data_IF_700645411654
#
_entry.id   IF_700645411654
#
_cell.length_a   1.000
_cell.length_b   1.000
_cell.length_c   1.000
_cell.angle_alpha   90.00
_cell.angle_beta   90.00
_cell.angle_gamma   90.00
#
_symmetry.space_group_name_H-M   'P 1'
#
loop_
_entity.id
_entity.type
_entity.pdbx_description
1 polymer ?
#
# COMPACT_ATOMS: atom_id res chain seq x y z
N UNK A 1 -19.22 -1.82 10.39
CA UNK A 1 -18.14 -2.26 10.48
C UNK A 1 -17.08 -1.38 9.69
N UNK A 2 -15.92 -0.58 9.73
CA UNK A 2 -15.34 0.35 9.28
C UNK A 2 -14.71 -0.03 7.93
N UNK A 3 -14.24 -1.17 7.97
CA UNK A 3 -14.07 -1.77 6.86
C UNK A 3 -14.62 -1.82 5.46
N UNK A 4 -15.73 -2.10 5.93
CA UNK A 4 -16.90 -2.48 4.72
C UNK A 4 -17.36 -0.75 4.55
N UNK A 5 -17.68 -0.06 5.52
CA UNK A 5 -17.61 1.30 4.85
C UNK A 5 -16.51 2.25 4.16
N UNK A 6 -15.06 1.60 4.61
CA UNK A 6 -13.74 2.17 3.86
C UNK A 6 -14.09 1.74 2.70
N UNK A 7 -14.35 0.21 2.25
CA UNK A 7 -14.24 -0.23 0.49
C UNK A 7 -15.64 0.32 -0.12
N UNK A 8 -16.72 0.73 0.84
CA UNK A 8 -17.20 1.51 -0.45
C UNK A 8 -17.47 2.66 -0.75
N UNK A 9 -16.50 3.88 0.76
CA UNK A 9 -16.83 5.04 -0.24
C UNK A 9 -14.86 5.18 -0.40
N UNK A 10 -14.40 4.44 -0.86
CA UNK A 10 -12.72 4.67 -1.30
C UNK A 10 -13.00 3.72 -3.29
N UNK A 11 -14.14 3.06 -3.26
CA UNK A 11 -14.27 2.24 -4.60
C UNK A 11 -14.01 3.21 -5.93
N UNK A 12 -14.19 4.70 -5.87
CA UNK A 12 -13.27 4.99 -7.02
C UNK A 12 -11.91 5.56 -7.40
N UNK A 13 -11.15 5.63 -6.00
CA UNK A 13 -9.97 5.53 -5.77
C UNK A 13 -9.18 4.65 -5.49
N UNK A 14 -9.90 3.34 -5.73
CA UNK A 14 -9.14 2.20 -5.93
C UNK A 14 -9.21 1.86 -7.77
N UNK A 15 -10.39 2.33 -7.94
CA UNK A 15 -10.61 2.14 -9.83
C UNK A 15 -9.53 2.71 -10.58
N UNK A 16 -9.17 4.15 -10.21
CA UNK A 16 -8.41 5.21 -10.02
C UNK A 16 -6.78 4.53 -10.23
N UNK A 17 -6.24 3.88 -9.37
CA UNK A 17 -5.28 3.73 -9.16
C UNK A 17 -4.69 2.39 -9.56
N UNK A 18 -5.90 1.65 -10.24
CA UNK A 18 -5.93 0.61 -11.28
C UNK A 18 -5.77 0.93 -12.01
N UNK A 19 -6.43 1.93 -12.83
CA UNK A 19 -5.91 2.99 -13.72
C UNK A 19 -4.80 3.30 -14.21
N UNK A 20 -4.36 4.24 -13.14
CA UNK A 20 -2.76 4.64 -13.20
C UNK A 20 -1.99 3.65 -13.52
N UNK A 21 -2.32 2.65 -12.68
CA UNK A 21 -0.97 1.21 -12.89
C UNK A 21 -1.22 0.46 -14.16
N UNK A 22 -2.18 0.53 -14.97
CA UNK A 22 -2.79 -0.38 -16.21
C UNK A 22 -2.47 -1.63 -15.71
N UNK A 23 -3.58 -2.18 -14.63
CA UNK A 23 -3.49 -3.39 -14.18
C UNK A 23 -4.11 -4.42 -14.62
N UNK A 24 -4.64 -3.64 -15.64
CA UNK A 24 -5.13 -4.86 -17.32
C UNK A 24 -4.74 -5.31 -18.04
N UNK A 25 -3.26 -4.83 -17.62
CA UNK A 25 -2.02 -5.11 -18.45
C UNK A 25 -1.46 -6.52 -18.31
N UNK A 26 -1.50 -6.66 -16.90
CA UNK A 26 -0.72 -7.73 -16.28
C UNK A 26 -1.57 -9.33 -16.28
N UNK A 27 -3.10 -9.30 -17.00
CA UNK A 27 -3.18 -10.16 -16.88
C UNK A 27 -3.63 -10.93 -18.51
N UNK A 28 -3.62 -9.44 -19.47
CA UNK A 28 -3.43 -9.90 -20.62
C UNK A 28 -2.21 -10.38 -21.18
N UNK A 29 -0.76 -10.01 -20.15
CA UNK A 29 0.26 -10.30 -20.38
C UNK A 29 1.08 -9.12 -21.53
N UNK A 30 0.24 -8.10 -21.56
CA UNK A 30 0.90 -6.72 -22.16
C UNK A 30 1.69 -5.96 -21.30
N UNK A 31 1.78 -6.52 -19.99
CA UNK A 31 2.43 -5.53 -18.65
C UNK A 31 3.94 -5.10 -18.94
N UNK A 32 4.61 -4.04 -19.39
CA UNK A 32 5.96 -4.38 -19.80
C UNK A 32 6.63 -3.55 -18.73
N UNK A 33 8.38 -3.70 -18.49
CA UNK A 33 8.79 -3.32 -17.05
C UNK A 33 8.83 -1.92 -17.02
N UNK A 34 8.48 -1.06 -18.02
CA UNK A 34 8.15 0.50 -17.64
C UNK A 34 7.33 0.83 -16.86
N UNK A 35 6.11 -0.24 -17.00
CA UNK A 35 4.48 0.39 -16.44
C UNK A 35 5.04 -0.68 -14.86
N UNK A 36 6.31 -1.56 -14.81
CA UNK A 36 6.37 -2.00 -13.74
C UNK A 36 7.33 -1.03 -12.98
N UNK A 37 8.49 -0.34 -13.66
CA UNK A 37 8.97 0.61 -12.90
C UNK A 37 8.34 1.98 -12.56
N UNK A 38 7.22 2.55 -13.45
CA UNK A 38 5.48 2.91 -13.27
C UNK A 38 5.31 3.00 -11.65
N UNK A 39 4.52 1.63 -11.46
CA UNK A 39 3.93 1.15 -10.43
C UNK A 39 5.40 0.96 -9.09
N UNK A 40 6.33 0.55 -9.16
CA UNK A 40 7.49 1.23 -7.87
C UNK A 40 7.48 1.88 -7.94
N UNK A 41 8.09 3.00 -8.63
CA UNK A 41 8.20 4.34 -8.45
C UNK A 41 7.54 5.08 -7.64
N UNK A 42 5.71 5.11 -7.89
CA UNK A 42 5.11 5.75 -7.48
C UNK A 42 4.73 5.07 -6.26
N UNK A 43 4.63 4.21 -6.23
CA UNK A 43 4.25 3.55 -4.22
C UNK A 43 5.46 3.51 -3.43
N UNK A 44 6.87 3.63 -4.27
CA UNK A 44 8.20 3.70 -2.97
C UNK A 44 7.60 5.26 -2.78
N UNK A 45 7.64 5.99 -3.75
CA UNK A 45 7.25 7.78 -3.21
C UNK A 45 6.16 7.80 -2.61
N UNK A 46 5.37 7.49 -2.56
CA UNK A 46 4.22 7.00 -1.60
C UNK A 46 4.47 6.29 0.07
N UNK A 47 5.37 5.54 0.30
CA UNK A 47 5.55 5.00 0.90
C UNK A 47 6.78 5.74 1.86
N UNK A 48 7.40 6.25 1.09
CA UNK A 48 8.63 7.49 1.27
C UNK A 48 8.34 8.71 2.02
N UNK A 49 7.11 8.86 2.27
CA UNK A 49 5.99 10.35 2.34
C UNK A 49 5.41 9.76 3.60
N UNK A 50 5.03 8.28 3.64
CA UNK A 50 4.04 8.34 4.27
C UNK A 50 4.21 7.13 5.37
N UNK A 51 5.30 6.04 5.30
CA UNK A 51 4.90 4.99 6.45
C UNK A 51 5.65 5.19 7.76
N UNK A 52 6.61 5.92 8.28
CA UNK A 52 6.74 6.61 8.97
C UNK A 52 5.63 7.67 10.01
N UNK A 53 5.34 8.25 9.05
CA UNK A 53 4.39 9.03 9.62
C UNK A 53 2.83 8.34 10.22
N UNK A 54 2.36 7.48 9.07
CA UNK A 54 1.62 6.64 9.60
C UNK A 54 2.11 5.93 11.04
N UNK A 55 3.29 4.93 11.13
CA UNK A 55 3.79 4.54 12.51
C UNK A 55 3.97 5.29 13.59
N UNK A 56 4.49 6.70 13.38
CA UNK A 56 4.30 7.21 14.21
C UNK A 56 3.13 8.41 14.94
N UNK A 57 1.57 8.10 14.37
CA UNK A 57 1.11 8.53 15.10
C UNK A 57 -0.25 7.34 15.19
N UNK A 58 0.38 5.88 14.96
CA UNK A 58 -0.46 5.11 16.03
C UNK A 58 0.30 5.17 17.20
N UNK A 59 -0.94 4.60 18.58
CA UNK A 59 -0.65 4.60 19.35
C UNK A 59 -0.02 2.99 20.24
N UNK A 60 0.42 3.06 20.89
CA UNK A 60 1.00 1.81 21.60
C UNK A 60 0.15 0.48 21.31
N UNK A 61 -1.04 0.42 21.83
CA UNK A 61 -1.86 -0.17 21.48
C UNK A 61 -2.20 -0.47 20.14
N UNK A 62 -2.36 0.06 19.32
CA UNK A 62 -2.42 -0.19 17.62
C UNK A 62 -0.96 -1.03 17.23
N UNK A 63 0.26 -0.29 17.66
CA UNK A 63 1.34 -0.73 17.13
C UNK A 63 1.60 -2.39 17.74
N UNK A 64 0.99 -2.53 19.21
CA UNK A 64 1.38 -4.07 19.47
C UNK A 64 -0.03 -4.87 18.74
N UNK A 65 -0.99 -4.67 18.63
CA UNK A 65 -2.49 -5.39 18.23
C UNK A 65 -1.86 -5.47 16.49
N UNK A 66 -1.19 -4.47 15.63
CA UNK A 66 -1.16 -4.65 13.88
C UNK A 66 0.28 -5.32 14.19
N UNK A 67 1.20 -5.33 15.02
CA UNK A 67 2.69 -5.90 15.09
C UNK A 67 3.67 -4.70 13.75
N UNK A 68 3.42 -3.59 13.95
CA UNK A 68 3.98 -2.78 12.82
C UNK A 68 5.79 -2.96 12.77
N UNK A 69 6.18 -3.67 13.31
CA UNK A 69 7.89 -4.14 12.55
C UNK A 69 7.58 -4.88 11.68
N UNK A 70 6.17 -5.29 11.37
CA UNK A 70 6.04 -6.69 10.50
C UNK A 70 5.50 -6.11 9.24
N UNK A 71 4.88 -5.03 9.50
CA UNK A 71 4.30 -4.12 8.45
C UNK A 71 5.10 -3.13 7.73
N UNK A 72 6.54 -2.79 7.99
CA UNK A 72 7.50 -2.16 7.42
C UNK A 72 7.60 -2.68 5.76
N UNK A 73 7.26 -2.06 4.95
CA UNK A 73 7.58 -2.15 3.95
C UNK A 73 8.58 -1.19 2.79
N UNK A 74 8.76 0.08 3.25
CA UNK A 74 10.20 0.93 2.43
C UNK A 74 11.33 0.07 1.94
N UNK A 75 12.45 -0.62 3.12
CA UNK A 75 13.25 -0.80 2.65
C UNK A 75 13.21 -2.35 1.95
N UNK A 76 11.59 -2.87 1.59
CA UNK A 76 11.37 -3.90 0.61
C UNK A 76 11.30 -3.55 -0.87
N UNK A 77 10.40 -2.19 -1.01
CA UNK A 77 10.51 -1.25 -2.48
C UNK A 77 11.31 -0.60 -2.59
N UNK A 78 12.64 -0.06 -1.73
CA UNK A 78 13.96 0.01 -1.73
C UNK A 78 14.80 -0.84 -2.68
N UNK A 79 14.76 -2.10 -2.19
CA UNK A 79 15.29 -3.39 -2.89
C UNK A 79 14.77 -3.26 -4.08
N UNK A 80 13.56 -3.21 -4.68
CA UNK A 80 13.01 -3.47 -5.97
C UNK A 80 13.62 -2.32 -7.13
N UNK A 81 13.80 -0.78 -6.20
CA UNK A 81 14.30 0.51 -6.84
C UNK A 81 15.58 -0.16 -7.46
N UNK A 82 16.76 0.12 -6.47
CA UNK A 82 17.84 -0.60 -6.51
C UNK A 82 18.06 -1.54 -7.98
N UNK A 83 17.14 -2.67 -8.22
CA UNK A 83 17.28 -3.75 -8.76
C UNK A 83 16.76 -3.02 -10.20
N UNK A 84 16.31 -2.31 -10.14
CA UNK A 84 15.65 -1.87 -11.27
C UNK A 84 16.08 -0.25 -12.15
N UNK A 85 17.46 -0.33 -10.91
CA UNK A 85 18.27 1.03 -11.56
C UNK A 85 17.88 2.62 -10.98
N UNK A 86 16.84 2.71 -10.63
CA UNK A 86 15.87 4.09 -9.91
C UNK A 86 16.28 4.17 -9.21
N UNK A 87 16.64 6.08 -9.24
CA UNK A 87 17.17 6.75 -7.74
C UNK A 87 16.31 6.68 -6.81
N UNK A 88 17.01 6.55 -5.41
CA UNK A 88 16.17 6.96 -4.20
C UNK A 88 16.22 8.56 -4.08
N UNK A 89 15.13 8.89 -3.50
CA UNK A 89 14.62 10.57 -3.09
C UNK A 89 14.50 10.86 -1.63
N UNK A 90 15.09 11.82 -1.60
CA UNK A 90 14.51 12.47 -0.31
C UNK A 90 13.06 12.56 -0.27
N UNK A 91 12.47 12.65 1.12
CA UNK A 91 10.80 12.66 1.08
C UNK A 91 10.86 14.62 0.85
N UNK A 92 9.94 15.01 0.41
CA UNK A 92 9.93 16.31 -0.43
C UNK A 92 8.43 17.05 0.18
N UNK A 93 7.52 16.44 -0.07
CA UNK A 93 6.30 16.92 0.82
C UNK A 93 6.11 16.29 2.27
N UNK A 94 5.34 17.22 2.44
CA UNK A 94 4.39 16.59 3.74
C UNK A 94 3.30 16.16 3.52
N UNK A 95 2.93 14.37 3.47
CA UNK A 95 1.42 13.71 3.87
C UNK A 95 1.87 13.79 5.37
N UNK A 96 1.10 14.38 6.26
CA UNK A 96 0.57 14.25 7.65
C UNK A 96 -0.63 13.78 7.83
N UNK A 97 -0.72 13.18 8.75
CA UNK A 97 -1.92 12.16 9.43
C UNK A 97 -2.05 13.41 10.75
N UNK A 98 -3.54 13.83 11.23
CA UNK A 98 -3.82 14.97 12.53
C UNK A 98 -3.89 13.56 13.46
N UNK A 99 -4.58 12.41 13.81
CA UNK A 99 -4.81 11.65 14.54
C UNK A 99 -4.25 10.10 14.08
N UNK A 100 -4.27 9.02 15.14
CA UNK A 100 -4.27 7.71 14.92
C UNK A 100 -5.27 7.10 14.19
N UNK A 101 -6.70 7.28 13.62
CA UNK A 101 -7.97 7.18 12.90
C UNK A 101 -7.49 7.48 11.66
N UNK A 102 -6.77 8.58 11.21
CA UNK A 102 -6.20 8.67 9.75
C UNK A 102 -5.36 8.02 9.48
N UNK A 103 -4.52 7.56 10.31
CA UNK A 103 -2.86 6.87 9.99
C UNK A 103 -3.62 5.60 9.69
N UNK A 104 -4.64 5.01 10.43
CA UNK A 104 -5.40 3.81 10.21
C UNK A 104 -5.85 3.82 9.08
N UNK A 105 -6.62 5.20 8.45
CA UNK A 105 -7.34 5.03 7.10
C UNK A 105 -6.17 4.53 5.88
N UNK A 106 -4.92 5.37 6.11
CA UNK A 106 -4.04 5.02 5.31
C UNK A 106 -3.17 4.00 5.30
N UNK A 107 -3.12 3.48 6.23
CA UNK A 107 -2.73 1.83 6.76
C UNK A 107 -3.57 0.80 6.11
N UNK A 108 -4.71 1.01 5.98
CA UNK A 108 -6.12 0.53 5.05
C UNK A 108 -5.72 0.09 3.97
N UNK A 109 -5.56 1.28 3.02
CA UNK A 109 -5.13 1.74 2.06
C UNK A 109 -4.05 0.62 1.41
N UNK A 110 -2.66 0.98 2.51
CA UNK A 110 -1.53 -0.14 2.31
C UNK A 110 -1.88 -1.56 2.54
N UNK A 111 -1.89 -1.91 3.58
CA UNK A 111 -2.42 -3.06 3.92
C UNK A 111 -3.09 -3.51 2.80
N UNK A 112 -3.97 -3.43 2.01
CA UNK A 112 -5.47 -3.83 1.03
C UNK A 112 -4.73 -3.94 0.05
N UNK A 113 -3.78 -3.12 -0.28
CA UNK A 113 -2.88 -3.43 -1.77
C UNK A 113 -1.98 -5.21 -2.18
N UNK A 114 -1.58 -4.96 -0.71
CA UNK A 114 -1.05 -6.50 -0.62
C UNK A 114 -1.94 -7.91 -0.99
N UNK A 115 -3.08 -7.51 -0.92
CA UNK A 115 -3.87 -8.91 -1.42
C UNK A 115 -3.59 -9.23 -2.73
N UNK A 116 -3.28 -8.10 -3.39
CA UNK A 116 -3.38 -8.50 -5.42
C UNK A 116 -2.05 -8.58 -5.19
N UNK A 117 -0.58 -8.25 -4.58
CA UNK A 117 0.63 -8.44 -4.41
C UNK A 117 1.23 -9.62 -5.16
N UNK A 118 1.14 -10.59 -4.19
CA UNK A 118 1.25 -12.07 -4.65
C UNK A 118 0.43 -12.18 -6.29
N UNK A 119 -0.61 -12.16 -6.76
CA UNK A 119 -0.87 -12.67 -7.89
C UNK A 119 -0.27 -11.69 -9.16
N UNK A 120 0.17 -10.18 -8.33
CA UNK A 120 0.80 -9.53 -9.58
C UNK A 120 2.45 -10.31 -9.70
N UNK A 121 3.11 -10.18 -8.60
CA UNK A 121 4.54 -11.59 -8.55
C UNK A 121 4.29 -12.63 -9.43
N UNK A 122 3.38 -13.27 -9.09
CA UNK A 122 3.20 -14.97 -9.85
C UNK A 122 2.95 -14.66 -11.42
N UNK A 123 2.30 -13.55 -11.59
CA UNK A 123 1.77 -13.40 -13.05
C UNK A 123 3.06 -12.88 -13.67
N UNK A 124 3.63 -11.96 -13.21
CA UNK A 124 5.12 -11.16 -13.54
C UNK A 124 5.98 -11.83 -13.72
N UNK A 125 6.25 -12.63 -12.89
CA UNK A 125 7.19 -13.61 -12.96
C UNK A 125 7.02 -14.76 -14.04
N UNK A 126 5.66 -15.12 -14.45
CA UNK A 126 5.75 -15.82 -16.12
C UNK A 126 5.65 -14.96 -17.22
N UNK A 127 5.97 -13.97 -17.17
CA UNK A 127 5.96 -12.80 -18.46
C UNK A 127 7.73 -12.32 -18.87
N UNK A 128 8.01 -12.40 -20.46
CA UNK A 128 8.84 -12.12 -20.53
C UNK A 128 9.59 -11.12 -20.10
N UNK A 129 10.91 -10.90 -20.08
CA UNK A 129 11.52 -9.77 -19.18
C UNK A 129 11.61 -9.20 -17.79
N UNK A 130 11.13 -10.23 -16.97
CA UNK A 130 11.04 -10.35 -15.59
C UNK A 130 11.93 -11.14 -14.89
N UNK A 131 12.66 -12.17 -15.82
CA UNK A 131 13.60 -13.19 -15.22
C UNK A 131 13.95 -12.79 -13.71
N UNK A 132 14.74 -11.45 -13.74
CA UNK A 132 15.69 -11.32 -12.69
C UNK A 132 15.42 -10.24 -11.98
N UNK A 133 13.57 -10.28 -11.71
CA UNK A 133 12.94 -9.27 -10.89
C UNK A 133 12.32 -10.72 -9.50
N UNK A 134 12.92 -9.88 -8.61
CA UNK A 134 12.46 -10.35 -7.20
C UNK A 134 11.36 -10.09 -6.63
N UNK A 135 10.84 -8.90 -7.06
CA UNK A 135 9.25 -8.41 -6.62
C UNK A 135 9.29 -8.67 -5.25
N UNK A 136 10.17 -7.96 -3.70
CA UNK A 136 10.01 -8.18 -2.91
C UNK A 136 9.11 -7.02 -1.98
N UNK A 137 8.67 -6.03 -3.20
CA UNK A 137 7.52 -4.68 -2.14
C UNK A 137 6.24 -5.99 -2.58
N UNK A 138 5.62 -6.76 -3.64
CA UNK A 138 4.69 -6.88 -4.15
C UNK A 138 4.77 -8.82 -3.06
N UNK A 139 5.65 -9.37 -3.07
CA UNK A 139 5.54 -10.59 -2.00
C UNK A 139 6.16 -10.30 -0.82
N UNK A 140 5.36 -8.65 -0.01
CA UNK A 140 6.32 -8.34 1.12
C UNK A 140 5.82 -8.97 2.49
N UNK A 141 4.25 -10.15 2.29
CA UNK A 141 4.68 -11.01 3.47
C UNK A 141 4.58 -12.57 2.56
N UNK A 142 4.43 -12.89 1.65
CA UNK A 142 4.82 -14.17 1.17
C UNK A 142 3.52 -14.71 1.15
N UNK A 143 3.65 -16.35 1.93
CA UNK A 143 1.97 -17.16 2.21
C UNK A 143 1.67 -16.09 3.65
N UNK A 144 2.32 -15.24 4.37
CA UNK A 144 1.65 -14.74 5.65
C UNK A 144 0.72 -13.59 4.92
N UNK A 145 0.21 -13.06 3.39
CA UNK A 145 -0.33 -12.36 3.20
C UNK A 145 -2.33 -12.08 3.58
N UNK A 146 -2.84 -13.08 3.69
CA UNK A 146 -4.08 -13.48 4.59
C UNK A 146 -4.21 -13.28 5.59
N UNK A 147 -3.30 -13.94 6.39
CA UNK A 147 -3.50 -13.69 8.03
C UNK A 147 -3.29 -12.12 7.98
N UNK A 148 -1.91 -11.86 7.76
CA UNK A 148 -1.86 -9.84 8.02
C UNK A 148 -2.55 -9.52 7.46
N UNK A 149 -3.79 -9.43 6.93
CA UNK A 149 -4.77 -8.43 6.46
C UNK A 149 -6.22 -8.92 7.19
N UNK A 150 -6.34 -10.31 7.54
CA UNK A 150 -7.28 -10.57 8.17
C UNK A 150 -7.14 -9.93 9.52
N UNK A 151 -5.82 -10.15 10.08
CA UNK A 151 -5.77 -9.90 11.87
C UNK A 151 -5.87 -7.65 11.13
N UNK A 152 -5.26 -7.14 10.44
CA UNK A 152 -5.49 -5.70 9.99
C UNK A 152 -6.84 -5.01 10.45
N UNK A 153 -7.92 -5.91 9.43
CA UNK A 153 -9.39 -5.68 9.67
C UNK A 153 -9.77 -6.27 10.75
N UNK A 154 -9.53 -7.11 11.08
CA UNK A 154 -10.07 -7.62 12.92
C UNK A 154 -10.03 -6.28 13.80
N UNK A 155 -8.48 -5.78 13.66
CA UNK A 155 -7.84 -5.08 14.95
C UNK A 155 -8.99 -3.40 14.76
N UNK A 156 -8.73 -3.37 13.26
CA UNK A 156 -9.88 -2.32 12.56
C UNK A 156 -11.15 -1.78 12.95
N UNK A 157 -11.69 -3.49 12.62
CA UNK A 157 -13.43 -3.35 12.91
C UNK A 157 -13.83 -3.70 14.46
N UNK A 158 -12.66 -3.97 14.99
CA UNK A 158 -13.16 -3.86 16.46
C UNK A 158 -13.05 -2.77 17.28
N UNK A 159 -11.51 -2.01 16.91
CA UNK A 159 -11.13 -0.72 18.13
C UNK A 159 -11.60 0.61 17.40
N UNK A 160 -12.44 0.38 15.95
CA UNK A 160 -12.49 2.01 15.70
C UNK A 160 -14.18 2.08 16.15
N UNK A 161 -14.40 3.35 16.64
CA UNK A 161 -16.15 3.38 16.88
C UNK A 161 -16.32 4.06 15.89
N UNK A 162 -17.94 3.94 15.40
CA UNK A 162 -18.85 4.40 14.45
C UNK A 162 -18.04 6.10 14.02
N UNK A 163 -18.70 6.90 15.49
CA UNK A 163 -17.89 8.29 15.51
C UNK A 163 -16.61 8.55 14.60
N UNK A 164 -15.66 7.52 14.88
CA UNK A 164 -14.32 7.82 14.25
C UNK A 164 -14.43 7.45 12.42
N UNK A 165 -15.36 6.54 12.18
CA UNK A 165 -15.20 6.62 10.42
C UNK A 165 -14.96 7.17 9.70
N UNK A 166 -15.61 8.57 9.69
CA UNK A 166 -15.06 9.60 9.06
C UNK A 166 -13.45 9.99 8.72
N UNK A 167 -12.83 9.69 9.79
CA UNK A 167 -11.56 10.53 10.37
C UNK A 167 -10.65 9.29 9.70
N UNK A 168 -11.00 7.87 9.66
CA UNK A 168 -10.61 6.81 9.15
C UNK A 168 -10.57 6.82 7.46
N UNK A 169 -11.59 7.14 7.20
CA UNK A 169 -12.35 7.67 5.58
C UNK A 169 -11.38 8.76 5.61
N UNK A 170 -10.59 9.99 5.09
CA UNK A 170 -10.00 11.03 5.52
C UNK A 170 -9.00 10.21 5.39
N UNK A 171 -8.16 9.90 6.21
CA UNK A 171 -6.90 8.97 6.14
C UNK A 171 -6.62 8.20 4.84
N UNK A 172 -7.69 7.26 4.21
CA UNK A 172 -7.42 6.63 3.09
C UNK A 172 -7.49 7.32 2.02
N UNK A 173 -8.75 8.38 2.29
CA UNK A 173 -8.59 9.86 1.10
C UNK A 173 -7.18 10.55 0.67
N UNK A 174 -6.97 10.79 1.60
CA UNK A 174 -5.15 11.40 2.12
C UNK A 174 -4.16 10.61 1.20
N UNK A 175 -4.07 9.17 1.57
CA UNK A 175 -3.14 8.66 0.68
C UNK A 175 -3.78 8.12 -0.23
N UNK A 176 -4.68 7.81 -1.07
CA UNK A 176 -4.99 7.79 -2.10
C UNK A 176 -4.86 8.80 -2.93
N UNK A 177 -5.42 9.97 -2.52
CA UNK A 177 -5.37 11.54 -3.17
C UNK A 177 -3.62 11.30 -3.63
N UNK A 178 -2.70 11.25 -2.58
CA UNK A 178 -1.36 11.43 -2.71
C UNK A 178 -0.62 10.49 -3.79
N UNK A 179 -0.95 9.19 -3.64
CA UNK A 179 -0.68 8.09 -4.42
C UNK A 179 -1.26 8.60 -5.86
N UNK A 180 -2.01 9.11 -6.40
CA UNK A 180 -2.73 9.37 -7.69
C UNK A 180 -2.01 10.90 -8.25
N UNK A 181 -1.91 11.41 -7.23
CA UNK A 181 -0.77 12.54 -8.10
C UNK A 181 0.87 12.67 -7.75
N UNK A 182 1.44 11.86 -6.85
CA UNK A 182 2.60 11.40 -6.95
C UNK A 182 3.27 11.22 -8.10
N UNK A 183 4.09 12.29 -8.61
CA UNK A 183 4.92 12.16 -9.63
C UNK A 183 6.18 13.04 -9.73
#
# INVERSE_FOLDING_TARGET
MVSEYLKKNTAEYHDAAEKLFNSEKIFNKTFSLEDYKKIINTNYLMLLHSEDKIFNNLSENFSEKLQLNKRVKLPLIEKDLASLALENQKPTHTLDFTNEHEALGAMYVIEGSTLGGNVIAKQLSKTEGFDEVTFNFFGCYQENTGPMWKNFKEVLDTEVTEENYNKVLSGAKKLYTFLLNVN
#
